data_IF_309527406566
#
_entry.id   IF_309527406566
#
_cell.length_a   1.000
_cell.length_b   1.000
_cell.length_c   1.000
_cell.angle_alpha   90.00
_cell.angle_beta   90.00
_cell.angle_gamma   90.00
#
_symmetry.space_group_name_H-M   'P 1'
#
loop_
_entity.id
_entity.type
_entity.pdbx_description
1 polymer ?
#
# COMPACT_ATOMS: atom_id res chain seq x y z
N UNK A 1 5.41 7.86 -4.27
CA UNK A 1 4.56 6.72 -4.23
C UNK A 1 3.10 7.05 -4.06
N UNK A 2 2.02 6.29 -5.19
CA UNK A 2 1.13 6.33 -4.90
C UNK A 2 -0.21 5.11 -4.98
N UNK A 3 -0.77 5.28 -4.36
CA UNK A 3 -2.28 4.20 -4.19
C UNK A 3 -3.27 4.60 -5.14
N UNK A 4 -4.07 3.64 -5.98
CA UNK A 4 -5.18 4.38 -6.16
C UNK A 4 -5.63 3.32 -6.07
N UNK A 5 -7.14 3.28 -6.37
CA UNK A 5 -8.39 2.28 -6.45
C UNK A 5 -8.96 2.07 -8.30
N UNK A 6 -8.42 0.65 -8.59
CA UNK A 6 -8.89 1.08 -10.18
C UNK A 6 -9.40 -0.77 -10.29
N UNK A 7 -10.53 -0.74 -11.29
CA UNK A 7 -11.09 -2.34 -11.42
C UNK A 7 -11.39 -3.20 -10.67
N UNK A 8 -11.77 -2.32 -9.48
CA UNK A 8 -12.01 -3.02 -8.25
C UNK A 8 -10.84 -3.66 -7.09
N UNK A 9 -9.81 -3.71 -7.65
CA UNK A 9 -8.04 -3.69 -7.29
C UNK A 9 -7.77 -2.75 -6.85
N UNK A 10 -6.88 -2.67 -5.46
CA UNK A 10 -5.88 -1.73 -5.21
C UNK A 10 -4.40 -1.65 -5.93
N UNK A 11 -3.57 -0.41 -6.35
CA UNK A 11 -2.60 -0.51 -7.17
C UNK A 11 -1.96 0.56 -6.51
N UNK A 12 -0.70 0.10 -6.74
CA UNK A 12 0.49 0.81 -6.41
C UNK A 12 1.43 1.09 -6.90
N UNK A 13 1.55 2.70 -7.38
CA UNK A 13 2.48 3.18 -8.12
C UNK A 13 4.06 3.73 -7.31
N UNK A 14 5.02 2.93 -8.03
CA UNK A 14 6.12 3.66 -6.75
C UNK A 14 7.37 3.74 -7.85
N UNK A 15 7.79 5.20 -8.10
CA UNK A 15 8.46 6.06 -8.40
C UNK A 15 8.27 5.65 -10.33
N UNK A 16 9.28 5.17 -11.59
CA UNK A 16 9.15 4.61 -12.61
C UNK A 16 9.02 3.40 -13.05
N UNK A 17 8.76 2.63 -11.68
CA UNK A 17 8.00 1.15 -12.03
C UNK A 17 6.79 0.79 -12.42
N UNK A 18 6.32 -0.52 -13.33
CA UNK A 18 5.14 -0.42 -13.72
C UNK A 18 4.12 -0.67 -12.46
N UNK A 19 2.73 -0.50 -12.18
CA UNK A 19 2.30 -0.17 -10.80
C UNK A 19 1.66 -1.42 -10.88
N UNK A 20 1.91 -1.63 -9.69
CA UNK A 20 1.83 -3.12 -8.74
C UNK A 20 -0.13 -3.43 -8.44
N UNK A 21 -0.63 -4.41 -8.63
CA UNK A 21 -1.60 -4.47 -8.40
C UNK A 21 -1.38 -5.46 -6.67
N UNK A 22 -1.70 -4.75 -5.84
CA UNK A 22 -1.64 -5.15 -4.30
C UNK A 22 -2.68 -6.39 -3.99
N UNK A 23 -2.12 -7.51 -3.25
CA UNK A 23 -2.95 -8.42 -2.57
C UNK A 23 -3.56 -7.87 -1.15
N UNK A 24 -4.70 -8.52 -1.22
CA UNK A 24 -5.20 -8.33 0.20
C UNK A 24 -4.76 -9.18 1.48
N UNK A 25 -4.54 -8.89 2.68
CA UNK A 25 -4.22 -9.88 3.42
C UNK A 25 -5.04 -9.53 4.95
N UNK A 26 -5.03 -8.43 4.52
CA UNK A 26 -6.59 -8.54 5.91
C UNK A 26 -7.26 -7.00 5.80
N UNK A 27 -7.85 -6.73 6.75
CA UNK A 27 -8.25 -5.19 6.56
C UNK A 27 -7.42 -3.83 6.45
N UNK A 28 -7.41 -3.43 6.12
CA UNK A 28 -6.21 -2.41 5.53
C UNK A 28 -4.81 -3.19 5.22
N UNK A 29 -4.79 -3.58 5.31
CA UNK A 29 -3.11 -4.47 4.86
C UNK A 29 -3.23 -5.57 3.53
N UNK A 30 -2.37 -5.31 2.31
CA UNK A 30 -1.89 -5.32 1.74
C UNK A 30 -0.38 -5.87 1.36
N UNK A 31 -0.16 -6.50 0.69
CA UNK A 31 1.53 -7.23 -0.30
C UNK A 31 1.49 -7.10 -1.68
N UNK A 32 2.80 -6.60 -1.81
CA UNK A 32 2.79 -6.70 -3.06
C UNK A 32 3.89 -7.95 -4.07
N UNK A 33 3.12 -8.32 -5.26
CA UNK A 33 3.35 -10.10 -5.24
C UNK A 33 4.46 -10.01 -5.42
N UNK A 34 5.46 -9.60 -6.01
CA UNK A 34 6.97 -9.71 -6.74
C UNK A 34 7.64 -9.38 -5.33
N UNK A 35 7.38 -8.99 -4.27
CA UNK A 35 7.90 -8.72 -2.84
C UNK A 35 6.99 -9.14 -1.70
N UNK A 36 7.00 -10.29 -1.34
CA UNK A 36 5.73 -10.58 -0.83
C UNK A 36 6.58 -10.41 0.81
N UNK A 37 7.52 -9.94 1.21
CA UNK A 37 7.73 -9.72 2.35
C UNK A 37 7.69 -7.79 2.80
N UNK A 38 7.10 -7.21 1.47
CA UNK A 38 6.53 -6.11 1.56
C UNK A 38 5.41 -6.34 1.78
N UNK A 39 4.89 -5.24 2.87
CA UNK A 39 3.96 -5.05 3.29
C UNK A 39 3.13 -3.49 3.38
N UNK A 40 1.80 -3.56 2.69
CA UNK A 40 1.38 -2.06 2.60
C UNK A 40 -0.13 -2.40 4.00
N UNK A 41 0.42 -1.03 4.44
CA UNK A 41 -0.94 -0.44 5.25
C UNK A 41 -1.43 1.22 5.13
N UNK A 42 -2.94 0.81 5.12
CA UNK A 42 -3.61 2.22 4.79
C UNK A 42 -4.25 2.47 6.07
N UNK A 43 -4.04 3.54 6.84
CA UNK A 43 -4.01 4.29 7.96
C UNK A 43 -5.08 4.97 7.19
N UNK A 44 -6.64 4.89 7.94
CA UNK A 44 -7.62 5.78 7.69
C UNK A 44 -7.61 6.71 8.67
N UNK A 45 -8.49 8.15 8.50
CA UNK A 45 -8.86 8.74 9.76
C UNK A 45 -10.36 9.26 9.88
N UNK A 46 -10.74 9.41 10.75
CA UNK A 46 -11.87 9.34 10.61
C UNK A 46 -13.45 8.53 10.38
N UNK A 47 -14.19 9.22 9.40
CA UNK A 47 -15.15 8.53 8.66
C UNK A 47 -14.82 7.72 7.35
N UNK A 48 -13.88 6.88 7.58
CA UNK A 48 -12.94 5.81 6.18
C UNK A 48 -12.47 6.04 5.03
N UNK A 49 -12.00 8.11 5.66
CA UNK A 49 -11.03 8.40 3.92
C UNK A 49 -9.46 7.71 4.24
N UNK A 50 -8.91 7.23 3.78
CA UNK A 50 -7.52 7.33 3.87
C UNK A 50 -6.38 7.88 4.15
N UNK A 51 -5.69 8.21 5.46
CA UNK A 51 -5.30 9.09 5.47
C UNK A 51 -3.89 9.21 5.00
N UNK A 52 -3.53 8.11 5.77
CA UNK A 52 -1.59 7.77 5.38
C UNK A 52 -1.91 6.15 4.26
N UNK A 53 -0.21 5.90 3.89
CA UNK A 53 -0.11 4.81 3.41
C UNK A 53 1.52 4.98 3.89
N UNK A 54 1.34 3.35 4.71
CA UNK A 54 2.79 2.63 5.03
C UNK A 54 3.41 1.68 4.34
N UNK A 55 4.31 1.61 3.87
CA UNK A 55 5.12 0.26 3.22
C UNK A 55 5.92 -0.12 4.71
N UNK A 56 6.00 -1.43 4.89
CA UNK A 56 6.79 -2.24 6.17
C UNK A 56 7.15 -2.97 5.48
N UNK A 57 8.75 -3.19 5.44
CA UNK A 57 10.15 -3.46 5.22
C UNK A 57 10.46 -4.87 6.05
N UNK A 58 10.72 -5.64 5.97
CA UNK A 58 11.00 -7.20 7.12
C UNK A 58 12.21 -6.15 7.88
N UNK A 59 13.03 -5.01 7.25
CA UNK A 59 14.32 -5.01 8.16
C UNK A 59 13.62 -3.40 9.01
N UNK A 60 12.65 -3.44 8.84
CA UNK A 60 11.76 -2.43 9.93
C UNK A 60 12.19 -1.24 9.57
N UNK A 61 12.65 -1.01 8.35
CA UNK A 61 12.55 0.56 7.97
C UNK A 61 11.51 0.50 6.89
N UNK A 62 10.40 1.37 7.92
CA UNK A 62 9.32 1.69 7.19
C UNK A 62 9.32 2.87 6.31
N UNK A 63 8.64 3.41 5.09
CA UNK A 63 7.99 4.51 4.38
C UNK A 63 6.92 5.22 4.78
N UNK A 64 6.86 6.15 5.34
CA UNK A 64 5.28 6.74 5.49
C UNK A 64 5.01 7.47 4.56
N UNK A 65 4.00 7.42 4.04
CA UNK A 65 3.33 8.71 3.19
C UNK A 65 1.96 9.05 3.27
N UNK A 66 1.69 10.28 4.09
CA UNK A 66 0.99 11.29 4.13
C UNK A 66 0.20 11.52 2.82
N UNK A 67 -1.23 11.43 2.62
CA UNK A 67 -2.22 12.12 1.37
C UNK A 67 -2.47 13.43 1.75
#
# INVERSE_FOLDING_TARGET
MRGTAQGGGLWLRYERRPPWQLLPLGADLFTVPDEPTRRVRFSREGKGKIRALELLCPDGAGQHFLR
#
